data_IF_584101303309
#
_entry.id   IF_584101303309
#
_cell.length_a   1.000
_cell.length_b   1.000
_cell.length_c   1.000
_cell.angle_alpha   90.00
_cell.angle_beta   90.00
_cell.angle_gamma   90.00
#
_symmetry.space_group_name_H-M   'P 1'
#
loop_
_entity.id
_entity.type
_entity.pdbx_description
1 polymer ?
#
# COMPACT_ATOMS: atom_id res chain seq x y z
N UNK A 1 -15.28 11.80 6.37
CA UNK A 1 -14.62 11.52 5.67
C UNK A 1 -13.81 12.87 5.20
N UNK A 2 -14.09 13.84 3.56
CA UNK A 2 -13.35 14.66 3.34
C UNK A 2 -13.72 16.27 3.54
N UNK A 3 -14.90 16.02 4.63
CA UNK A 3 -15.83 17.17 5.56
C UNK A 3 -14.43 18.34 5.83
N UNK A 4 -13.43 17.70 6.53
CA UNK A 4 -11.95 18.73 6.99
C UNK A 4 -11.35 19.39 5.86
N UNK A 5 -11.82 18.93 4.73
CA UNK A 5 -10.96 19.77 3.54
C UNK A 5 -11.82 20.45 3.10
N UNK A 6 -13.85 21.08 3.65
CA UNK A 6 -14.43 22.27 3.24
C UNK A 6 -13.64 23.81 3.15
N UNK A 7 -12.88 23.69 4.12
CA UNK A 7 -12.80 25.04 5.30
C UNK A 7 -10.98 25.04 4.85
N UNK A 8 -10.13 24.28 4.78
CA UNK A 8 -8.82 24.26 4.84
C UNK A 8 -8.21 25.41 3.54
N UNK A 9 -6.94 26.03 3.90
CA UNK A 9 -6.19 26.68 3.41
C UNK A 9 -5.72 26.21 2.27
N UNK A 10 -5.12 26.77 0.87
CA UNK A 10 -4.04 25.90 0.12
C UNK A 10 -3.02 26.00 0.89
N UNK A 11 -2.43 26.66 1.58
CA UNK A 11 -0.83 26.54 2.30
C UNK A 11 -0.91 25.42 3.27
N UNK A 12 -2.22 24.84 4.06
CA UNK A 12 -2.40 23.43 4.54
C UNK A 12 -2.73 22.64 4.12
N UNK A 13 -3.43 22.46 2.97
CA UNK A 13 -3.61 21.56 2.13
C UNK A 13 -2.60 20.84 1.60
N UNK A 14 -1.64 22.13 0.59
CA UNK A 14 -0.09 21.38 0.46
C UNK A 14 0.47 20.55 1.56
N UNK A 15 0.82 20.99 2.72
CA UNK A 15 1.55 20.66 4.01
C UNK A 15 0.64 19.21 3.73
N UNK A 16 -0.66 19.21 4.04
CA UNK A 16 -1.58 17.53 4.66
C UNK A 16 -0.53 16.61 3.35
N UNK A 17 -1.14 17.26 2.43
CA UNK A 17 -0.86 16.43 0.85
C UNK A 17 0.68 15.89 0.90
N UNK A 18 1.60 16.99 1.33
CA UNK A 18 2.91 16.28 1.62
C UNK A 18 3.27 15.18 2.86
N UNK A 19 2.35 15.41 3.41
CA UNK A 19 2.34 14.20 4.63
C UNK A 19 1.36 13.13 4.52
N UNK A 20 0.60 12.89 3.84
CA UNK A 20 -0.24 12.10 3.49
C UNK A 20 0.98 11.30 1.95
N UNK A 21 1.85 11.39 1.48
CA UNK A 21 2.69 11.42 0.42
C UNK A 21 3.57 10.49 1.10
N UNK A 22 4.33 11.02 2.05
CA UNK A 22 5.15 10.50 3.16
C UNK A 22 4.78 9.13 4.27
N UNK A 23 3.57 9.04 4.10
CA UNK A 23 2.81 8.04 5.13
C UNK A 23 2.56 7.08 4.06
N UNK A 24 1.95 7.07 3.15
CA UNK A 24 2.01 6.31 2.03
C UNK A 24 3.04 6.02 1.40
N UNK A 25 4.34 6.71 1.16
CA UNK A 25 5.84 5.69 1.10
C UNK A 25 6.00 5.03 1.79
N UNK A 26 6.16 5.45 3.13
CA UNK A 26 6.69 4.45 4.36
C UNK A 26 5.42 3.40 4.25
N UNK A 27 4.52 3.27 4.26
CA UNK A 27 3.38 2.02 3.98
C UNK A 27 3.53 1.09 2.79
N UNK A 28 3.93 1.57 1.95
CA UNK A 28 4.44 0.75 0.73
C UNK A 28 5.96 0.39 1.08
N UNK A 29 7.15 1.16 1.77
CA UNK A 29 8.05 0.34 2.01
C UNK A 29 7.78 -0.85 3.21
N UNK A 30 6.78 -0.75 4.18
CA UNK A 30 6.29 -1.68 4.82
C UNK A 30 6.04 -3.04 3.80
N UNK A 31 5.06 -2.76 3.50
CA UNK A 31 4.38 -3.85 2.21
C UNK A 31 5.52 -4.48 1.75
N UNK A 32 6.51 -4.04 1.15
CA UNK A 32 7.71 -4.53 0.58
C UNK A 32 8.51 -5.50 1.44
N UNK A 33 8.38 -4.87 2.61
CA UNK A 33 9.33 -5.84 3.82
C UNK A 33 8.26 -6.99 4.14
N UNK A 34 7.27 -7.11 4.25
CA UNK A 34 5.98 -8.15 4.43
C UNK A 34 6.49 -9.31 3.00
N UNK A 35 6.00 -8.58 1.88
CA UNK A 35 6.03 -9.31 0.61
C UNK A 35 7.72 -10.11 0.33
N UNK A 36 8.87 -9.64 0.97
CA UNK A 36 10.21 -9.99 0.83
C UNK A 36 10.04 -11.19 2.32
N UNK A 37 9.34 -10.95 3.17
CA UNK A 37 9.75 -12.62 3.96
C UNK A 37 8.51 -13.32 3.95
N UNK A 38 7.55 -13.07 2.78
CA UNK A 38 6.47 -14.31 3.00
C UNK A 38 7.51 -14.77 1.39
N UNK A 39 8.18 -14.21 0.60
CA UNK A 39 9.07 -14.91 -0.85
C UNK A 39 10.44 -15.40 -0.43
N UNK A 40 10.35 -14.97 1.04
CA UNK A 40 12.69 -15.27 1.72
C UNK A 40 12.39 -16.80 1.65
N UNK A 41 13.44 -17.50 0.90
CA UNK A 41 13.50 -18.99 1.14
C UNK A 41 12.73 -19.38 0.03
N UNK A 42 11.89 -18.61 -1.30
CA UNK A 42 11.07 -19.91 -2.25
C UNK A 42 11.96 -19.06 -3.63
N UNK A 43 12.91 -18.59 -3.77
CA UNK A 43 13.58 -18.40 -5.22
C UNK A 43 14.87 -19.82 -5.18
N UNK A 44 14.54 -20.69 -4.29
CA UNK A 44 15.37 -21.68 -4.95
C UNK A 44 14.40 -22.92 -5.85
N UNK A 45 12.80 -22.47 -5.46
CA UNK A 45 12.22 -23.53 -6.00
C UNK A 45 11.74 -22.73 -7.57
N UNK A 46 12.68 -21.65 -8.37
CA UNK A 46 12.74 -21.35 -9.27
C UNK A 46 13.56 -21.71 -10.34
N UNK A 47 14.63 -22.82 -9.93
CA UNK A 47 15.26 -23.50 -10.17
C UNK A 47 14.82 -25.06 -10.98
N UNK A 48 14.08 -25.33 -10.59
CA UNK A 48 13.52 -26.57 -10.73
C UNK A 48 11.94 -26.06 -12.06
N UNK A 49 12.34 -26.40 -13.67
CA UNK A 49 11.28 -26.50 -14.05
C UNK A 49 10.24 -26.70 -14.21
N UNK A 50 8.87 -25.86 -14.04
CA UNK A 50 7.66 -26.11 -14.24
C UNK A 50 7.27 -26.65 -12.93
N UNK A 51 7.35 -27.59 -12.26
CA UNK A 51 7.13 -28.12 -11.04
C UNK A 51 7.83 -26.93 -10.26
N UNK A 52 8.56 -26.70 -9.74
CA UNK A 52 9.21 -26.01 -9.23
C UNK A 52 8.40 -24.39 -9.08
N UNK A 53 7.74 -23.90 -10.23
CA UNK A 53 6.83 -22.79 -10.31
C UNK A 53 5.52 -22.83 -9.59
N UNK A 54 5.42 -24.47 -9.54
CA UNK A 54 3.99 -24.84 -9.24
C UNK A 54 3.82 -24.49 -7.55
N UNK A 55 5.22 -25.20 -7.24
CA UNK A 55 5.32 -25.53 -6.20
C UNK A 55 5.43 -23.85 -5.11
N UNK A 56 6.35 -23.18 -6.02
CA UNK A 56 6.29 -21.94 -5.55
C UNK A 56 4.96 -21.37 -5.44
N UNK A 57 4.31 -21.28 -6.25
CA UNK A 57 2.95 -20.80 -6.07
C UNK A 57 1.83 -21.15 -5.13
N UNK A 58 2.11 -22.27 -4.87
CA UNK A 58 1.08 -22.97 -3.87
C UNK A 58 1.39 -22.67 -2.61
N UNK A 59 2.69 -22.90 -2.24
CA UNK A 59 3.52 -22.05 -0.83
C UNK A 59 3.41 -20.52 -0.58
N UNK A 60 3.53 -19.58 -1.49
CA UNK A 60 3.86 -18.52 -1.43
C UNK A 60 1.69 -18.21 -0.76
N UNK A 61 1.01 -18.67 -2.14
CA UNK A 61 -0.13 -18.44 -1.97
C UNK A 61 -0.82 -18.83 0.03
N UNK A 62 -0.44 -20.12 0.36
CA UNK A 62 -0.43 -20.72 1.60
C UNK A 62 0.14 -19.72 2.89
N UNK A 63 1.25 -19.20 1.99
CA UNK A 63 2.09 -18.14 3.36
C UNK A 63 1.25 -17.13 3.03
N UNK A 64 0.41 -16.29 1.92
CA UNK A 64 -0.27 -15.46 2.07
C UNK A 64 -1.40 -15.48 3.04
N UNK A 65 -2.21 -16.67 2.89
CA UNK A 65 -3.36 -16.59 3.42
C UNK A 65 -3.04 -17.45 5.01
N UNK A 66 -1.91 -17.53 5.99
CA UNK A 66 -1.58 -17.49 6.96
C UNK A 66 -2.76 -16.23 7.82
N UNK A 67 -3.55 -16.63 8.90
CA UNK A 67 -4.19 -15.52 9.11
C UNK A 67 -3.40 -13.99 9.53
N UNK A 68 -1.76 -14.58 10.44
CA UNK A 68 -1.27 -13.10 10.49
C UNK A 68 -1.04 -12.04 9.37
N UNK A 69 -0.52 -13.09 8.48
CA UNK A 69 0.10 -12.35 7.05
C UNK A 69 -0.88 -11.51 6.51
N UNK A 70 -2.37 -12.66 6.04
CA UNK A 70 -3.24 -11.87 5.04
C UNK A 70 -3.75 -10.41 5.65
N UNK A 71 -4.36 -10.78 7.55
CA UNK A 71 -4.58 -9.32 8.06
C UNK A 71 -3.74 -7.91 8.47
N UNK A 72 -2.21 -8.62 8.09
CA UNK A 72 -1.48 -7.48 8.09
C UNK A 72 -1.37 -6.69 6.54
N UNK A 73 -1.10 -7.44 5.61
CA UNK A 73 -1.52 -6.93 4.54
C UNK A 73 -2.48 -6.26 3.86
N UNK A 74 -3.93 -6.96 4.33
CA UNK A 74 -5.12 -6.12 4.20
C UNK A 74 -5.54 -4.53 4.77
N UNK A 75 -4.92 -4.74 6.23
CA UNK A 75 -4.71 -3.60 6.76
C UNK A 75 -4.10 -2.07 6.20
N UNK A 76 -2.73 -2.77 5.59
CA UNK A 76 -1.88 -1.92 4.71
C UNK A 76 -2.74 -1.45 3.14
N UNK A 77 -3.03 -2.29 2.91
CA UNK A 77 -3.38 -2.04 1.88
C UNK A 77 -4.91 -1.46 1.70
N UNK A 78 -5.91 -1.28 2.85
CA UNK A 78 -6.89 -0.31 2.75
C UNK A 78 -6.34 0.76 3.83
N UNK A 79 -5.60 1.21 4.25
CA UNK A 79 -5.06 2.20 4.46
C UNK A 79 -4.17 3.07 3.26
N UNK A 80 -3.64 2.23 2.02
CA UNK A 80 -2.93 2.63 1.08
C UNK A 80 -4.31 3.28 -0.05
N UNK A 81 -5.33 2.52 0.05
CA UNK A 81 -6.53 3.19 -0.57
C UNK A 81 -7.45 4.36 -0.17
N UNK A 82 -7.40 4.22 0.78
CA UNK A 82 -7.67 5.73 1.84
C UNK A 82 -6.99 6.71 1.55
N UNK A 83 -5.61 6.90 2.00
CA UNK A 83 -4.95 7.76 1.69
C UNK A 83 -4.50 8.14 0.29
N UNK A 84 -4.42 7.16 -0.31
CA UNK A 84 -4.84 7.62 -2.19
C UNK A 84 -5.70 8.44 -2.71
N UNK A 85 -7.18 7.67 -2.17
CA UNK A 85 -8.14 8.68 -2.12
C UNK A 85 -8.37 9.86 -1.54
N UNK A 86 -7.96 10.06 -0.14
CA UNK A 86 -7.60 11.42 0.17
C UNK A 86 -6.33 12.33 -0.25
N UNK A 87 -5.32 11.72 -0.84
CA UNK A 87 -4.27 12.76 -1.59
C UNK A 87 -5.08 13.34 -3.06
N UNK A 88 -5.68 12.49 -3.71
CA UNK A 88 -7.04 12.61 -5.12
C UNK A 88 -7.93 13.58 -4.91
N UNK A 89 -8.49 13.94 -3.71
CA UNK A 89 -9.35 14.61 -3.52
C UNK A 89 -8.50 16.02 -2.83
N UNK A 90 -7.85 16.02 -2.22
CA UNK A 90 -6.62 17.25 -2.10
C UNK A 90 -6.35 17.60 -2.96
N UNK A 91 -5.92 17.22 -4.32
CA UNK A 91 -5.49 17.46 -5.56
C UNK A 91 -6.99 18.33 -6.73
N UNK A 92 -7.23 17.16 -6.49
CA UNK A 92 -8.83 17.48 -7.52
C UNK A 92 -9.61 18.69 -7.22
N UNK A 93 -9.97 19.03 -5.89
CA UNK A 93 -11.31 19.57 -5.23
C UNK A 93 -10.35 20.71 -4.18
N UNK A 94 -9.26 20.74 -3.99
CA UNK A 94 -8.65 21.98 -3.09
C UNK A 94 -7.76 22.81 -3.92
N UNK A 95 -7.57 21.58 -4.46
CA UNK A 95 -5.91 22.51 -5.10
C UNK A 95 -6.06 22.78 -6.26
N UNK A 96 -6.71 21.85 -7.40
CA UNK A 96 -7.19 22.52 -8.60
C UNK A 96 -8.15 23.39 -8.56
N UNK A 97 -9.39 23.64 -7.76
CA UNK A 97 -10.67 24.56 -7.63
C UNK A 97 -9.25 26.02 -6.95
N UNK A 98 -8.96 26.19 -6.56
CA UNK A 98 -7.87 27.30 -6.16
C UNK A 98 -7.08 28.19 -7.43
N UNK A 99 -7.00 27.67 -8.27
CA UNK A 99 -6.15 27.59 -9.69
C UNK A 99 -7.18 28.27 -11.25
#
# INVERSE_FOLDING_TARGET
>A
MFEEYKNISIEEAEKKLLELKKEYDDLIKQEKVNDKKIKKGLIFWLFIPVLGLFIYSIILTKRRNLEHNMSSIMSIKEKLVFLELEMQYIETKVLKRGK
#
